data_IF_073231127188
#
_entry.id   IF_073231127188
#
_cell.length_a   1.000
_cell.length_b   1.000
_cell.length_c   1.000
_cell.angle_alpha   90.00
_cell.angle_beta   90.00
_cell.angle_gamma   90.00
#
_symmetry.space_group_name_H-M   'P 1'
#
loop_
_entity.id
_entity.type
_entity.pdbx_description
1 polymer ?
#
# COMPACT_ATOMS: atom_id res chain seq x y z
N UNK A 1 -21.52 -55.86 -58.47
CA UNK A 1 -21.31 -55.34 -59.15
C UNK A 1 -21.10 -53.72 -57.98
N UNK A 2 -21.33 -53.85 -56.97
CA UNK A 2 -21.55 -52.34 -55.89
C UNK A 2 -19.87 -52.46 -55.20
N UNK A 3 -19.13 -53.34 -55.24
CA UNK A 3 -17.86 -53.15 -55.29
C UNK A 3 -16.72 -53.12 -56.31
N UNK A 4 -16.88 -53.27 -57.31
CA UNK A 4 -15.70 -53.45 -58.10
C UNK A 4 -14.76 -52.23 -58.37
N UNK A 5 -14.91 -50.88 -58.02
CA UNK A 5 -14.21 -49.68 -57.82
C UNK A 5 -13.49 -49.84 -56.51
N UNK A 6 -13.59 -50.57 -55.43
CA UNK A 6 -12.99 -50.75 -54.03
C UNK A 6 -11.68 -51.19 -54.65
N UNK A 7 -11.45 -52.15 -54.64
CA UNK A 7 -10.08 -53.22 -54.94
C UNK A 7 -9.16 -52.02 -55.71
N UNK A 8 -9.46 -52.13 -56.96
CA UNK A 8 -8.29 -50.53 -57.85
C UNK A 8 -8.38 -49.51 -56.34
N UNK A 9 -9.09 -49.16 -55.78
CA UNK A 9 -8.72 -48.16 -54.52
C UNK A 9 -7.70 -48.54 -53.88
N UNK A 10 -7.91 -49.30 -53.26
CA UNK A 10 -6.85 -50.09 -52.12
C UNK A 10 -5.75 -50.25 -52.77
N UNK A 11 -5.46 -51.10 -54.00
CA UNK A 11 -4.11 -51.34 -54.48
C UNK A 11 -3.69 -50.36 -54.93
N UNK A 12 -4.91 -49.24 -55.45
CA UNK A 12 -4.06 -47.82 -55.92
C UNK A 12 -3.50 -47.10 -54.16
N UNK A 13 -4.42 -46.95 -53.26
CA UNK A 13 -3.77 -46.51 -51.55
C UNK A 13 -2.28 -47.42 -51.54
N UNK A 14 -2.51 -48.33 -51.43
CA UNK A 14 -1.01 -49.08 -51.42
C UNK A 14 0.14 -48.65 -52.10
N UNK A 15 -0.13 -48.51 -53.43
CA UNK A 15 0.76 -47.62 -54.22
C UNK A 15 1.15 -46.76 -54.06
N UNK A 16 0.65 -45.77 -53.68
CA UNK A 16 0.66 -44.28 -53.17
C UNK A 16 1.59 -44.41 -51.27
N UNK A 17 1.03 -45.24 -50.61
CA UNK A 17 1.95 -45.95 -49.52
C UNK A 17 3.57 -46.40 -49.75
N UNK A 18 3.58 -46.75 -50.35
CA UNK A 18 4.92 -47.75 -51.31
C UNK A 18 5.53 -46.52 -51.90
N UNK A 19 4.74 -45.08 -52.06
CA UNK A 19 5.78 -44.20 -53.31
C UNK A 19 6.04 -44.37 -54.83
N UNK A 20 4.82 -45.64 -54.85
CA UNK A 20 4.88 -46.06 -56.80
C UNK A 20 3.83 -44.90 -56.78
N UNK A 21 4.01 -43.58 -57.06
CA UNK A 21 3.03 -42.55 -57.76
C UNK A 21 2.15 -43.02 -58.69
N UNK A 22 3.21 -43.35 -60.11
CA UNK A 22 2.21 -43.81 -61.52
C UNK A 22 1.81 -45.29 -61.21
N UNK A 23 1.67 -46.37 -60.62
CA UNK A 23 0.84 -46.93 -60.46
C UNK A 23 -0.25 -46.65 -59.45
N UNK A 24 0.06 -45.73 -58.37
CA UNK A 24 -1.06 -45.30 -57.89
C UNK A 24 -2.34 -44.61 -58.53
N UNK A 25 -1.61 -43.49 -59.29
CA UNK A 25 -2.65 -42.74 -60.57
C UNK A 25 -3.42 -44.08 -61.13
N UNK A 26 -2.76 -44.67 -61.98
CA UNK A 26 -3.10 -45.89 -63.44
C UNK A 26 -4.74 -46.38 -62.02
N UNK A 27 -3.68 -47.19 -61.35
CA UNK A 27 -5.03 -47.81 -60.38
C UNK A 27 -6.26 -46.84 -59.98
N UNK A 28 -5.80 -45.76 -59.37
CA UNK A 28 -7.22 -44.44 -59.16
C UNK A 28 -7.79 -43.91 -60.01
N UNK A 29 -7.33 -44.45 -60.99
CA UNK A 29 -7.69 -43.64 -62.13
C UNK A 29 -8.90 -44.92 -62.78
N UNK A 30 -8.59 -46.35 -62.47
CA UNK A 30 -9.92 -47.35 -62.96
C UNK A 30 -10.91 -47.52 -62.30
N UNK A 31 -10.81 -47.18 -60.63
CA UNK A 31 -11.68 -47.32 -59.41
C UNK A 31 -12.69 -45.79 -59.88
N UNK A 32 -11.95 -44.66 -60.56
CA UNK A 32 -12.53 -43.28 -60.44
C UNK A 32 -13.83 -43.31 -61.98
N UNK A 33 -13.09 -44.20 -62.78
CA UNK A 33 -13.63 -45.01 -64.48
C UNK A 33 -14.95 -45.67 -63.86
N UNK A 34 -14.93 -46.36 -63.04
CA UNK A 34 -16.00 -47.43 -62.66
C UNK A 34 -16.93 -46.46 -61.96
N UNK A 35 -16.53 -45.64 -60.47
CA UNK A 35 -16.98 -44.96 -60.05
C UNK A 35 -16.77 -43.46 -60.11
N UNK A 36 -17.07 -42.48 -60.33
CA UNK A 36 -16.31 -40.91 -60.35
C UNK A 36 -16.80 -40.56 -59.07
N UNK A 37 -18.05 -40.83 -58.49
CA UNK A 37 -18.35 -39.91 -57.31
C UNK A 37 -17.98 -40.43 -56.30
N UNK A 38 -16.58 -41.77 -55.44
CA UNK A 38 -16.09 -42.48 -55.30
C UNK A 38 -15.10 -41.38 -54.33
N UNK A 39 -15.69 -41.19 -53.14
CA UNK A 39 -15.28 -39.98 -52.66
C UNK A 39 -13.84 -40.02 -51.93
N UNK A 40 -13.32 -41.33 -51.45
CA UNK A 40 -12.22 -41.77 -51.20
C UNK A 40 -11.25 -42.01 -52.42
N UNK A 41 -11.49 -41.98 -53.27
CA UNK A 41 -10.83 -42.26 -54.37
C UNK A 41 -10.30 -40.61 -54.95
N UNK A 42 -11.56 -39.64 -54.82
CA UNK A 42 -11.31 -38.33 -54.97
C UNK A 42 -10.32 -37.46 -54.26
N UNK A 43 -10.17 -37.89 -53.10
CA UNK A 43 -9.38 -37.36 -52.12
C UNK A 43 -8.03 -38.02 -52.50
N UNK A 44 -8.22 -39.28 -52.57
CA UNK A 44 -6.59 -40.15 -52.97
C UNK A 44 -5.85 -39.28 -54.32
N UNK A 45 -6.77 -39.06 -55.54
CA UNK A 45 -6.57 -38.19 -56.63
C UNK A 45 -5.64 -37.01 -56.52
N UNK A 46 -6.46 -36.30 -55.60
CA UNK A 46 -5.85 -34.97 -54.69
C UNK A 46 -4.53 -34.85 -53.70
N UNK A 47 -4.52 -35.82 -53.55
CA UNK A 47 -3.30 -36.37 -52.95
C UNK A 47 -2.23 -36.82 -53.69
N UNK A 48 -2.11 -37.56 -54.65
CA UNK A 48 -1.54 -37.83 -56.19
C UNK A 48 -1.03 -36.64 -57.09
N UNK A 49 -1.74 -35.88 -56.99
CA UNK A 49 -1.75 -34.42 -58.24
C UNK A 49 -0.72 -33.80 -57.56
N UNK A 50 -0.44 -33.75 -55.89
CA UNK A 50 0.25 -32.70 -55.31
C UNK A 50 1.56 -33.68 -54.45
N UNK A 51 1.54 -34.43 -54.91
CA UNK A 51 2.77 -35.40 -54.23
C UNK A 51 4.24 -34.86 -54.57
N UNK A 52 4.61 -34.53 -55.71
CA UNK A 52 5.75 -33.69 -55.69
C UNK A 52 6.04 -32.58 -55.09
N UNK A 53 5.16 -31.52 -55.01
CA UNK A 53 5.08 -30.59 -54.20
C UNK A 53 5.15 -31.08 -52.85
N UNK A 54 4.81 -31.86 -52.17
CA UNK A 54 4.60 -32.29 -50.98
C UNK A 54 6.41 -33.12 -50.64
N UNK A 55 6.53 -33.82 -51.34
CA UNK A 55 8.08 -34.03 -51.42
C UNK A 55 8.93 -32.98 -51.51
N UNK A 56 8.90 -32.08 -51.97
CA UNK A 56 9.68 -30.57 -52.49
C UNK A 56 9.67 -29.99 -50.96
N UNK A 57 8.47 -30.25 -50.69
CA UNK A 57 8.24 -29.12 -49.03
C UNK A 57 8.92 -29.82 -47.85
N UNK A 58 8.60 -31.45 -47.57
CA UNK A 58 9.57 -31.93 -47.07
C UNK A 58 10.87 -32.09 -47.40
N UNK A 59 11.46 -31.78 -47.95
CA UNK A 59 12.96 -31.19 -48.28
C UNK A 59 13.27 -30.31 -47.86
N UNK A 60 12.52 -29.36 -48.40
CA UNK A 60 13.07 -27.84 -47.20
C UNK A 60 12.39 -27.82 -45.95
N UNK A 61 11.46 -28.77 -45.53
CA UNK A 61 11.93 -29.24 -43.86
C UNK A 61 12.70 -30.15 -43.38
N UNK A 62 12.99 -30.84 -44.32
CA UNK A 62 14.79 -31.17 -43.80
C UNK A 62 16.34 -30.12 -43.88
N UNK A 63 16.10 -29.44 -45.08
CA UNK A 63 17.17 -28.27 -45.23
C UNK A 63 16.91 -27.51 -43.63
N UNK A 64 15.58 -26.65 -43.74
CA UNK A 64 15.54 -26.27 -42.40
C UNK A 64 16.30 -26.79 -40.90
N UNK A 65 15.95 -27.75 -40.91
CA UNK A 65 16.29 -28.74 -39.68
C UNK A 65 18.21 -28.23 -39.81
N UNK A 66 18.48 -29.01 -40.95
CA UNK A 66 19.83 -28.62 -41.16
C UNK A 66 21.00 -27.35 -40.82
N UNK A 67 19.92 -26.12 -40.95
CA UNK A 67 20.31 -25.29 -41.12
C UNK A 67 19.63 -24.54 -39.58
N UNK A 68 19.26 -25.14 -38.93
CA UNK A 68 18.45 -25.32 -37.62
C UNK A 68 17.62 -23.42 -37.51
N UNK A 69 17.19 -23.46 -38.77
CA UNK A 69 15.89 -22.33 -39.38
C UNK A 69 14.44 -22.40 -39.18
N UNK A 70 14.13 -22.30 -38.05
CA UNK A 70 12.63 -22.75 -37.06
C UNK A 70 11.92 -21.79 -38.42
N UNK A 71 11.95 -20.78 -38.68
CA UNK A 71 10.76 -20.31 -39.94
C UNK A 71 10.76 -20.96 -41.13
N UNK A 72 11.62 -21.38 -41.51
CA UNK A 72 11.95 -22.33 -42.97
C UNK A 72 11.21 -23.66 -42.64
N UNK A 73 11.44 -24.35 -41.67
CA UNK A 73 10.63 -25.65 -40.97
C UNK A 73 9.45 -25.59 -41.09
N UNK A 74 9.34 -24.10 -40.29
CA UNK A 74 7.91 -24.12 -39.82
C UNK A 74 5.82 -24.21 -41.34
N UNK A 75 6.99 -23.01 -42.62
CA UNK A 75 6.65 -22.65 -43.51
C UNK A 75 6.74 -23.77 -44.16
N UNK A 76 7.21 -24.80 -44.32
CA UNK A 76 7.60 -26.44 -44.79
C UNK A 76 6.36 -26.92 -44.40
N UNK A 77 6.56 -27.07 -43.04
CA UNK A 77 5.58 -28.19 -42.63
C UNK A 77 4.11 -27.65 -42.52
N UNK A 78 3.96 -26.44 -42.54
CA UNK A 78 2.54 -25.75 -43.05
C UNK A 78 2.23 -25.56 -44.66
N UNK A 79 2.56 -25.55 -45.42
CA UNK A 79 2.67 -25.86 -46.65
C UNK A 79 2.41 -27.42 -47.10
N UNK A 80 3.28 -28.67 -46.58
CA UNK A 80 2.73 -29.69 -46.49
C UNK A 80 0.99 -30.60 -45.83
N UNK A 81 0.95 -29.76 -45.09
CA UNK A 81 -0.29 -29.88 -44.05
C UNK A 81 -1.58 -29.15 -44.92
N UNK A 82 -1.36 -27.67 -45.48
CA UNK A 82 -2.02 -27.37 -46.44
C UNK A 82 -2.51 -28.31 -47.83
N UNK A 83 -1.55 -29.14 -48.28
CA UNK A 83 -1.35 -29.73 -49.52
C UNK A 83 -2.24 -30.58 -49.37
N UNK A 84 -1.77 -31.17 -48.46
CA UNK A 84 -2.38 -32.84 -47.87
C UNK A 84 -2.55 -33.41 -46.84
N UNK A 85 -3.85 -32.49 -46.12
CA UNK A 85 -4.12 -32.41 -44.45
C UNK A 85 -4.08 -33.80 -44.34
N UNK A 86 -3.92 -35.48 -44.90
CA UNK A 86 -4.05 -36.53 -44.26
C UNK A 86 -2.59 -36.70 -43.56
N UNK A 87 -1.34 -36.15 -44.14
CA UNK A 87 -0.17 -36.08 -43.30
C UNK A 87 0.00 -35.81 -41.62
N UNK A 88 -0.45 -36.27 -41.03
CA UNK A 88 -0.37 -36.51 -39.52
C UNK A 88 1.28 -36.16 -38.85
N UNK A 89 2.08 -36.70 -39.94
CA UNK A 89 3.43 -36.67 -39.25
C UNK A 89 3.53 -34.84 -39.33
N UNK A 90 3.27 -34.02 -40.69
CA UNK A 90 3.74 -32.93 -40.91
C UNK A 90 2.90 -32.24 -39.80
N UNK A 91 1.95 -32.67 -39.60
CA UNK A 91 0.56 -31.91 -38.53
C UNK A 91 1.34 -32.11 -37.12
N UNK A 92 1.98 -32.65 -36.97
CA UNK A 92 2.61 -33.42 -35.49
C UNK A 92 4.06 -32.57 -35.39
N UNK A 93 4.91 -32.40 -36.40
CA UNK A 93 5.91 -31.34 -36.34
C UNK A 93 5.62 -30.03 -36.19
N UNK A 94 4.38 -29.75 -37.36
CA UNK A 94 3.86 -28.34 -37.09
C UNK A 94 3.53 -28.09 -36.10
N UNK A 95 2.98 -28.22 -35.22
CA UNK A 95 2.46 -28.74 -33.85
C UNK A 95 3.54 -28.43 -32.72
N UNK A 96 4.60 -29.28 -33.05
CA UNK A 96 6.15 -29.45 -32.07
C UNK A 96 6.75 -28.13 -32.15
N UNK A 97 7.04 -27.15 -33.38
CA UNK A 97 7.82 -25.86 -34.04
C UNK A 97 6.55 -25.10 -33.08
N UNK A 98 5.32 -25.09 -33.27
CA UNK A 98 4.82 -23.99 -32.86
C UNK A 98 4.54 -24.19 -31.06
N UNK A 99 4.78 -25.08 -30.29
CA UNK A 99 4.97 -25.57 -29.24
C UNK A 99 5.90 -25.06 -28.41
N UNK A 100 7.40 -25.17 -29.35
CA UNK A 100 8.70 -24.56 -28.65
C UNK A 100 8.71 -22.76 -29.02
N UNK A 101 8.18 -22.82 -30.15
CA UNK A 101 8.36 -20.85 -30.31
C UNK A 101 7.34 -20.14 -29.25
N UNK A 102 6.00 -21.06 -29.10
CA UNK A 102 5.43 -20.42 -27.60
C UNK A 102 6.35 -20.72 -26.36
N UNK A 103 6.88 -21.73 -26.19
CA UNK A 103 7.71 -22.00 -25.04
C UNK A 103 9.20 -20.70 -25.08
N UNK A 104 9.83 -21.05 -25.89
CA UNK A 104 10.68 -19.72 -25.69
C UNK A 104 10.01 -18.15 -25.89
N UNK A 105 9.02 -17.96 -26.39
CA UNK A 105 8.41 -16.76 -26.09
C UNK A 105 8.49 -16.65 -24.66
N UNK A 106 7.98 -17.69 -24.33
CA UNK A 106 7.18 -17.70 -22.99
C UNK A 106 8.36 -16.83 -21.75
N UNK A 107 9.54 -17.85 -22.12
CA UNK A 107 11.14 -17.76 -21.42
C UNK A 107 11.55 -16.72 -21.63
N UNK A 108 11.56 -15.63 -22.75
CA UNK A 108 11.79 -14.09 -23.03
C UNK A 108 10.98 -13.59 -22.45
N UNK A 109 9.96 -13.51 -22.11
CA UNK A 109 8.95 -12.74 -21.30
C UNK A 109 9.44 -12.81 -19.95
N UNK A 110 9.26 -14.04 -19.16
CA UNK A 110 9.70 -14.14 -18.00
C UNK A 110 11.54 -13.56 -17.90
N UNK A 111 12.31 -13.50 -18.51
CA UNK A 111 13.41 -13.15 -18.66
C UNK A 111 13.65 -11.46 -18.52
N UNK A 112 12.68 -10.79 -19.41
CA UNK A 112 12.57 -9.85 -19.25
C UNK A 112 11.74 -8.96 -18.23
N UNK A 113 10.72 -9.92 -17.82
CA UNK A 113 10.25 -9.48 -16.68
C UNK A 113 11.00 -9.26 -15.38
N UNK A 114 12.02 -10.32 -15.47
CA UNK A 114 12.92 -10.21 -14.14
C UNK A 114 14.06 -9.01 -14.11
N UNK A 115 14.32 -8.73 -15.46
CA UNK A 115 15.17 -7.86 -15.86
C UNK A 115 14.43 -6.33 -15.34
N UNK A 116 13.56 -6.45 -16.08
CA UNK A 116 12.31 -4.92 -15.37
C UNK A 116 12.55 -4.94 -13.64
N UNK A 117 12.29 -6.06 -13.05
CA UNK A 117 12.03 -5.91 -11.78
C UNK A 117 13.36 -5.82 -11.12
N UNK A 118 13.91 -6.03 -11.90
CA UNK A 118 16.13 -5.93 -11.14
C UNK A 118 16.11 -4.45 -11.38
N UNK A 119 15.80 -3.60 -12.26
CA UNK A 119 15.64 -2.40 -13.01
C UNK A 119 14.76 -1.30 -12.19
N UNK A 120 13.71 -1.89 -11.63
CA UNK A 120 12.83 -1.32 -10.82
C UNK A 120 11.59 -0.85 -11.17
N UNK A 121 11.36 -1.36 -12.48
CA UNK A 121 10.49 -0.94 -13.85
C UNK A 121 9.12 -1.42 -13.35
N UNK A 122 8.66 -1.49 -12.37
CA UNK A 122 7.43 -2.73 -12.01
C UNK A 122 6.49 -2.38 -12.86
N UNK A 123 5.89 -0.98 -13.39
CA UNK A 123 5.19 -1.24 -14.93
C UNK A 123 5.19 -2.01 -16.30
N UNK A 124 6.56 -2.11 -16.70
CA UNK A 124 7.27 -2.72 -17.56
C UNK A 124 6.81 -4.02 -16.89
N UNK A 125 8.07 -4.87 -15.87
CA UNK A 125 7.95 -5.88 -15.31
C UNK A 125 6.17 -6.46 -15.47
N UNK A 126 5.53 -5.59 -15.17
CA UNK A 126 4.06 -6.35 -15.24
C UNK A 126 3.29 -6.38 -16.51
N UNK A 127 4.27 -5.66 -17.34
CA UNK A 127 3.52 -6.05 -19.07
C UNK A 127 3.39 -7.22 -19.42
N UNK A 128 5.29 -7.45 -19.26
CA UNK A 128 5.91 -8.97 -19.70
C UNK A 128 5.56 -9.86 -18.82
N UNK A 129 4.80 -9.99 -17.97
CA UNK A 129 4.09 -10.91 -16.94
C UNK A 129 2.80 -11.23 -17.38
N UNK A 130 1.93 -10.19 -18.09
CA UNK A 130 0.58 -10.15 -18.41
C UNK A 130 1.01 -10.64 -19.71
N UNK A 131 1.97 -10.37 -20.73
CA UNK A 131 1.79 -11.24 -21.56
C UNK A 131 2.38 -12.89 -21.65
N UNK A 132 3.09 -13.17 -21.34
CA UNK A 132 3.88 -14.48 -20.64
C UNK A 132 2.27 -15.24 -19.83
N UNK A 133 1.57 -14.59 -19.25
CA UNK A 133 0.38 -15.09 -18.74
C UNK A 133 -1.06 -15.93 -19.82
N UNK A 134 -0.78 -14.88 -20.93
CA UNK A 134 -1.77 -15.20 -22.49
C UNK A 134 -1.24 -16.27 -23.25
N UNK A 135 0.28 -16.59 -22.74
CA UNK A 135 0.69 -17.93 -23.77
C UNK A 135 0.60 -19.10 -22.29
N UNK A 136 0.96 -18.84 -20.99
CA UNK A 136 0.81 -20.27 -20.19
C UNK A 136 0.51 -19.64 -18.63
N UNK A 137 -0.71 -19.45 -18.90
CA UNK A 137 -1.33 -18.79 -17.34
C UNK A 137 -1.12 -19.77 -16.10
N UNK A 138 -0.60 -21.06 -16.30
CA UNK A 138 -0.70 -22.07 -15.16
C UNK A 138 0.67 -22.22 -15.16
N UNK A 139 1.71 -21.24 -15.32
CA UNK A 139 2.95 -21.87 -15.20
C UNK A 139 2.94 -21.19 -13.12
N UNK A 140 4.03 -21.87 -12.92
CA UNK A 140 4.43 -21.97 -11.24
C UNK A 140 5.55 -20.89 -11.25
N UNK A 141 6.28 -20.68 -12.36
CA UNK A 141 7.45 -20.08 -12.53
C UNK A 141 6.91 -18.82 -12.51
N UNK A 142 5.69 -18.28 -13.80
CA UNK A 142 5.08 -17.57 -13.47
C UNK A 142 4.49 -16.27 -12.55
N UNK A 143 3.89 -17.33 -11.64
CA UNK A 143 3.34 -17.17 -10.28
C UNK A 143 4.09 -16.97 -9.15
N UNK A 144 5.51 -17.46 -9.48
CA UNK A 144 6.42 -17.03 -8.75
C UNK A 144 6.61 -15.53 -8.74
N UNK A 145 6.90 -15.07 -9.94
CA UNK A 145 7.51 -14.12 -10.49
C UNK A 145 6.53 -13.28 -9.97
N UNK A 146 5.18 -13.29 -10.37
CA UNK A 146 4.52 -12.43 -10.17
C UNK A 146 3.76 -11.80 -8.75
N UNK A 147 4.10 -13.28 -7.74
CA UNK A 147 3.98 -12.84 -6.36
C UNK A 147 5.12 -12.04 -5.94
N UNK A 148 6.41 -12.59 -6.63
CA UNK A 148 7.59 -11.58 -6.18
C UNK A 148 7.35 -9.95 -6.71
N UNK A 149 7.32 -9.42 -7.75
CA UNK A 149 6.62 -8.12 -8.35
C UNK A 149 5.69 -7.85 -7.33
N UNK A 150 4.67 -8.30 -6.95
CA UNK A 150 3.33 -7.64 -5.98
C UNK A 150 3.74 -7.51 -4.83
N UNK A 151 4.46 -8.18 -4.33
CA UNK A 151 5.75 -8.12 -2.97
C UNK A 151 6.17 -6.88 -3.26
N UNK A 152 7.25 -6.55 -4.13
CA UNK A 152 8.23 -5.61 -4.46
C UNK A 152 6.80 -4.23 -4.67
N UNK A 153 6.33 -3.97 -5.25
CA UNK A 153 5.24 -3.04 -5.49
C UNK A 153 4.47 -2.40 -3.92
N UNK A 154 4.01 -3.35 -3.22
CA UNK A 154 3.90 -3.69 -1.85
C UNK A 154 4.60 -3.12 -1.04
N UNK A 155 6.15 -3.04 -1.07
CA UNK A 155 6.93 -2.51 -0.24
C UNK A 155 7.17 -1.66 -0.89
N UNK A 156 7.36 -0.81 -2.18
CA UNK A 156 7.34 0.74 -2.10
C UNK A 156 6.30 1.36 -1.96
N UNK A 157 5.00 1.06 -2.09
CA UNK A 157 3.86 1.69 -1.63
C UNK A 157 4.09 2.12 -0.15
N UNK A 158 4.44 0.89 0.59
CA UNK A 158 4.44 1.37 2.18
C UNK A 158 5.65 2.04 2.52
N UNK A 159 6.81 1.64 1.89
CA UNK A 159 7.62 2.98 2.31
C UNK A 159 7.40 4.51 2.19
N UNK A 160 6.79 4.86 0.63
CA UNK A 160 6.33 6.21 0.26
C UNK A 160 5.10 6.65 1.12
N UNK A 161 4.45 5.67 1.81
CA UNK A 161 3.74 6.21 3.07
C UNK A 161 4.30 6.45 3.80
N UNK A 162 4.93 5.60 4.35
CA UNK A 162 5.74 5.83 5.87
C UNK A 162 7.16 7.17 5.50
N UNK A 163 7.91 7.22 4.04
CA UNK A 163 8.30 8.61 4.53
C UNK A 163 7.00 9.84 4.42
N UNK A 164 6.25 9.42 3.65
CA UNK A 164 5.12 10.79 4.01
C UNK A 164 4.72 11.48 5.40
N UNK A 165 4.33 9.86 5.85
CA UNK A 165 4.23 10.22 7.51
C UNK A 165 5.55 10.94 7.82
N UNK A 166 6.38 10.31 7.80
CA UNK A 166 8.39 11.04 8.51
C UNK A 166 8.11 12.53 8.21
N UNK A 167 7.72 12.98 6.98
CA UNK A 167 7.73 14.23 6.20
C UNK A 167 6.87 15.38 7.68
N UNK A 168 5.51 14.81 7.89
CA UNK A 168 4.95 15.54 8.39
C UNK A 168 5.47 15.58 10.00
N UNK A 169 5.81 14.29 10.41
CA UNK A 169 6.29 14.39 12.12
C UNK A 169 7.48 15.13 12.04
N UNK A 170 7.86 15.11 11.20
CA UNK A 170 9.17 16.56 11.12
C UNK A 170 8.78 17.99 11.19
N UNK A 171 7.72 18.24 10.85
CA UNK A 171 7.07 19.52 10.77
C UNK A 171 6.21 19.99 11.58
N UNK A 172 5.82 19.02 12.60
CA UNK A 172 5.10 18.55 13.68
C UNK A 172 3.64 19.25 13.48
N UNK A 173 3.16 18.42 12.30
CA UNK A 173 1.73 18.06 11.78
C UNK A 173 0.91 16.86 12.22
N UNK A 174 0.82 17.18 13.53
CA UNK A 174 0.17 15.57 14.20
C UNK A 174 -1.04 15.20 13.74
N UNK A 175 -2.10 16.19 13.31
CA UNK A 175 -2.97 16.41 12.61
C UNK A 175 -3.27 15.36 11.36
N UNK A 176 -2.29 15.51 10.80
CA UNK A 176 -1.83 15.20 9.10
C UNK A 176 -1.47 13.51 9.23
N UNK A 177 -0.18 13.77 10.64
CA UNK A 177 0.05 12.02 10.80
C UNK A 177 -0.80 11.34 10.68
N UNK A 178 -1.92 11.91 12.14
CA UNK A 178 -2.80 10.68 12.62
C UNK A 178 -3.48 10.45 11.06
N UNK A 179 -3.70 11.35 10.42
CA UNK A 179 -5.16 10.81 9.38
C UNK A 179 -4.08 9.84 8.54
N UNK A 180 -2.84 10.29 7.95
CA UNK A 180 -2.17 9.71 6.98
C UNK A 180 -1.69 8.02 7.72
N UNK A 181 -1.38 8.12 8.90
CA UNK A 181 -0.77 6.68 9.35
C UNK A 181 -2.15 5.81 9.39
N UNK A 182 -3.60 6.44 9.92
CA UNK A 182 -4.55 5.58 9.83
C UNK A 182 -4.85 5.21 8.35
N UNK A 183 -4.65 6.01 7.39
CA UNK A 183 -4.75 5.55 5.96
C UNK A 183 -4.03 4.53 5.73
N UNK A 184 -2.38 5.01 6.01
CA UNK A 184 -1.72 3.63 5.65
C UNK A 184 -1.89 2.17 5.82
N UNK A 185 -2.18 2.72 7.79
CA UNK A 185 -2.82 1.29 8.47
C UNK A 185 -3.87 0.11 7.83
N UNK A 186 -4.79 0.90 7.13
CA UNK A 186 -5.77 0.41 6.77
C UNK A 186 -5.18 -0.72 5.02
N UNK A 187 -4.15 -0.46 4.92
CA UNK A 187 -3.29 -0.87 4.01
C UNK A 187 -2.62 -2.03 4.43
N UNK A 188 -1.44 -1.42 4.92
CA UNK A 188 -0.24 -2.00 6.11
C UNK A 188 -0.47 -2.26 7.26
N UNK A 189 -1.27 -3.22 8.01
CA UNK A 189 -2.03 -3.10 9.57
C UNK A 189 -0.81 -3.30 10.50
N UNK A 190 0.43 -4.17 10.07
CA UNK A 190 1.80 -4.18 10.95
C UNK A 190 2.39 -3.66 10.26
N UNK A 191 2.61 -2.55 10.07
CA UNK A 191 3.60 -1.55 9.91
C UNK A 191 4.02 -0.80 10.88
N UNK A 192 5.45 -1.26 11.56
CA UNK A 192 5.70 -0.56 12.71
C UNK A 192 5.99 1.28 13.08
N UNK A 193 6.32 1.25 11.94
CA UNK A 193 6.36 2.58 11.38
C UNK A 193 5.24 3.74 11.63
N UNK A 194 4.37 3.57 11.17
CA UNK A 194 2.85 3.35 11.23
C UNK A 194 2.35 3.84 12.74
N UNK A 195 2.13 2.70 12.83
CA UNK A 195 1.49 2.25 14.53
C UNK A 195 1.80 3.25 15.38
N UNK A 196 3.36 3.38 15.31
CA UNK A 196 4.32 4.22 16.16
C UNK A 196 3.74 6.26 16.16
N UNK A 197 3.77 5.95 14.66
CA UNK A 197 3.66 7.17 14.35
C UNK A 197 1.65 7.69 14.62
N UNK A 198 1.37 7.06 14.56
CA UNK A 198 -0.49 6.96 14.96
C UNK A 198 -0.33 7.32 16.41
N UNK A 199 0.12 6.25 17.08
CA UNK A 199 -0.34 6.40 18.73
C UNK A 199 0.99 7.73 19.24
N UNK A 200 1.99 8.37 18.75
CA UNK A 200 2.28 9.79 19.31
C UNK A 200 1.71 10.70 18.82
N UNK A 201 0.99 10.85 17.71
CA UNK A 201 -0.13 11.52 17.07
C UNK A 201 -1.49 11.55 18.01
N UNK A 202 -1.43 10.56 18.76
CA UNK A 202 -2.56 10.53 19.11
C UNK A 202 -2.52 11.20 21.09
N UNK A 203 -1.63 10.61 21.30
CA UNK A 203 -0.99 10.95 22.64
C UNK A 203 -0.73 12.54 22.48
N UNK A 204 -0.01 12.99 21.67
CA UNK A 204 0.41 14.85 21.55
C UNK A 204 -0.67 15.73 21.20
N UNK A 205 -1.86 14.66 20.53
CA UNK A 205 -2.98 15.88 20.27
C UNK A 205 -3.68 15.80 21.16
N UNK A 206 -3.77 14.13 22.06
CA UNK A 206 -4.77 15.04 23.36
C UNK A 206 -4.42 15.44 24.43
N UNK A 207 -2.71 15.66 24.61
CA UNK A 207 -2.22 16.37 25.87
C UNK A 207 -2.27 17.84 25.17
N UNK A 208 -2.44 18.14 23.72
CA UNK A 208 -2.49 19.50 23.38
C UNK A 208 -3.93 19.90 23.71
N UNK A 209 -4.90 19.25 23.55
CA UNK A 209 -6.42 19.11 23.82
C UNK A 209 -6.64 19.68 25.44
N UNK A 210 -6.21 18.66 25.93
CA UNK A 210 -5.88 18.67 27.43
C UNK A 210 -4.91 20.55 27.83
N UNK A 211 -4.15 20.26 27.56
CA UNK A 211 -3.67 21.70 27.92
C UNK A 211 -4.21 22.67 27.60
N UNK A 212 -4.52 23.33 26.80
CA UNK A 212 -5.92 24.25 26.06
C UNK A 212 -6.71 24.39 26.44
N UNK A 213 -7.44 23.45 27.31
CA UNK A 213 -8.65 23.33 27.89
C UNK A 213 -8.19 24.05 29.39
N UNK A 214 -7.09 23.95 30.10
CA UNK A 214 -6.55 25.71 31.11
C UNK A 214 -6.39 26.89 30.47
N UNK A 215 -6.05 27.34 29.35
CA UNK A 215 -5.46 28.61 28.95
C UNK A 215 -6.67 29.23 28.40
N UNK A 216 -7.91 28.51 28.26
CA UNK A 216 -9.28 28.86 27.88
C UNK A 216 -10.26 30.02 29.13
N UNK A 217 -9.73 29.17 30.48
CA UNK A 217 -10.11 29.56 31.10
C UNK A 217 -8.79 29.63 32.62
N UNK A 218 -8.42 30.50 32.68
CA UNK A 218 -6.69 30.42 32.84
C UNK A 218 -7.13 30.97 34.51
N UNK A 219 -8.27 31.70 34.96
CA UNK A 219 -8.63 32.16 36.60
C UNK A 219 -8.60 30.67 37.72
N UNK A 220 -9.37 30.17 36.78
CA UNK A 220 -9.54 28.88 37.50
C UNK A 220 -8.48 28.14 37.49
N UNK A 221 -7.03 28.34 37.62
CA UNK A 221 -5.85 27.64 37.69
C UNK A 221 -5.10 28.42 39.10
N UNK A 222 -6.07 29.62 40.06
CA UNK A 222 -6.06 29.84 40.95
C UNK A 222 -6.56 28.90 42.10
N UNK A 223 -7.34 28.33 41.43
CA UNK A 223 -7.91 27.20 42.87
C UNK A 223 -6.96 25.98 42.73
N UNK A 224 -6.45 25.49 44.31
CA UNK A 224 -5.57 24.78 44.56
C UNK A 224 -6.00 23.27 43.64
N UNK A 225 -7.10 22.46 43.38
CA UNK A 225 -7.24 21.04 42.92
C UNK A 225 -7.30 21.56 41.28
N UNK A 226 -7.81 22.58 40.51
CA UNK A 226 -7.69 22.83 39.44
C UNK A 226 -6.02 22.73 38.56
N UNK A 227 -5.12 23.55 39.40
CA UNK A 227 -3.79 23.86 39.21
C UNK A 227 -3.52 22.35 39.61
N UNK A 228 -3.51 21.53 40.56
CA UNK A 228 -2.83 20.45 40.47
C UNK A 228 -2.64 19.31 39.54
N UNK A 229 -4.54 19.29 39.13
CA UNK A 229 -4.84 18.66 37.90
C UNK A 229 -3.94 18.97 36.33
N UNK A 230 -3.57 20.23 36.50
CA UNK A 230 -3.12 21.12 35.10
C UNK A 230 -1.43 20.81 35.02
N UNK A 231 -1.04 20.56 36.54
CA UNK A 231 0.64 19.97 37.03
C UNK A 231 0.59 18.45 36.33
N UNK A 232 -0.23 17.73 37.04
CA UNK A 232 -0.23 16.68 35.86
C UNK A 232 -0.73 15.94 34.66
N UNK A 233 -1.36 17.05 34.12
CA UNK A 233 -1.23 16.86 32.71
C UNK A 233 -0.40 17.53 32.20
N UNK A 234 0.08 18.59 32.38
CA UNK A 234 1.65 18.94 32.00
C UNK A 234 2.94 17.71 32.22
N UNK A 235 2.85 17.53 33.03
CA UNK A 235 3.99 15.91 34.11
C UNK A 235 3.54 14.90 32.39
N UNK A 236 2.34 14.34 32.43
CA UNK A 236 2.05 13.79 31.53
C UNK A 236 2.66 13.92 29.54
N UNK A 237 1.91 15.47 29.52
CA UNK A 237 2.28 15.77 28.69
C UNK A 237 3.80 16.10 28.17
N UNK A 238 4.78 16.08 29.09
CA UNK A 238 6.31 15.94 29.03
C UNK A 238 7.21 14.57 28.37
N UNK A 239 5.98 13.96 28.45
CA UNK A 239 6.68 12.50 28.42
C UNK A 239 7.13 12.58 26.25
N UNK A 240 6.12 13.55 25.80
CA UNK A 240 5.54 13.60 24.68
C UNK A 240 6.51 14.76 23.84
N UNK A 241 7.38 16.04 24.84
CA UNK A 241 7.44 17.20 24.75
C UNK A 241 8.86 16.92 23.77
N UNK A 242 9.34 15.99 23.32
CA UNK A 242 10.60 16.14 22.72
C UNK A 242 10.28 15.66 21.31
N UNK A 243 9.03 15.32 21.00
CA UNK A 243 8.61 14.80 19.95
C UNK A 243 7.76 15.98 19.05
N UNK A 244 7.65 17.13 19.97
CA UNK A 244 6.45 18.08 19.38
C UNK A 244 6.95 19.37 19.97
N UNK A 245 7.37 20.49 19.47
CA UNK A 245 8.12 21.75 19.47
C UNK A 245 6.80 22.41 20.05
N UNK A 246 5.10 22.44 19.48
CA UNK A 246 4.90 22.79 19.83
C UNK A 246 3.72 22.74 20.72
N UNK A 247 3.58 21.04 21.38
CA UNK A 247 3.93 21.05 22.46
C UNK A 247 4.39 21.44 23.56
N UNK A 248 5.82 21.47 23.63
CA UNK A 248 6.53 22.15 24.45
C UNK A 248 6.43 23.08 24.87
N UNK A 249 6.18 24.33 23.60
CA UNK A 249 5.97 25.62 23.93
C UNK A 249 4.62 25.98 24.68
N UNK A 250 3.13 25.07 24.05
CA UNK A 250 2.32 25.31 24.78
C UNK A 250 2.17 24.72 26.82
N UNK A 251 3.32 23.70 27.01
CA UNK A 251 3.92 23.10 28.20
C UNK A 251 4.26 24.38 28.59
N UNK A 252 5.51 25.21 28.51
CA UNK A 252 6.33 26.23 29.15
C UNK A 252 5.18 27.54 29.30
N UNK A 253 4.31 27.90 28.30
CA UNK A 253 3.59 29.04 27.92
C UNK A 253 2.52 28.81 29.53
N UNK A 254 1.81 27.37 29.67
CA UNK A 254 1.05 27.28 30.87
C UNK A 254 1.38 27.13 32.11
N UNK A 255 2.85 27.08 32.26
CA UNK A 255 3.26 26.83 33.33
C UNK A 255 3.76 28.52 33.90
N UNK A 256 4.04 29.20 32.90
CA UNK A 256 4.36 30.36 33.04
C UNK A 256 3.13 31.34 33.32
N UNK A 257 1.53 30.96 32.41
CA UNK A 257 0.24 31.18 33.16
C UNK A 257 -0.22 30.94 34.99
N UNK A 258 0.10 29.68 34.93
CA UNK A 258 0.35 29.16 36.60
C UNK A 258 1.14 30.06 37.36
N UNK A 259 2.44 30.14 37.07
CA UNK A 259 3.05 30.91 38.22
C UNK A 259 3.09 32.37 38.44
N UNK A 260 2.32 32.65 37.04
CA UNK A 260 1.73 34.39 37.11
C UNK A 260 0.65 34.56 37.87
N UNK A 261 -0.60 33.27 37.90
CA UNK A 261 -1.82 33.71 38.49
C UNK A 261 -1.31 33.44 39.88
N UNK A 262 -0.54 32.91 40.31
CA UNK A 262 -0.27 32.32 41.92
C UNK A 262 0.89 33.05 42.65
N UNK A 263 1.41 33.74 41.59
CA UNK A 263 2.33 34.84 42.58
C UNK A 263 1.52 36.08 43.77
N UNK A 264 2.23 36.22 44.51
CA UNK A 264 1.55 36.44 45.79
C UNK A 264 1.53 38.15 45.64
N UNK A 265 0.58 38.50 45.60
CA UNK A 265 0.00 40.20 45.62
C UNK A 265 -0.02 40.94 46.62
N UNK A 266 0.58 42.22 46.75
CA UNK A 266 0.49 43.21 48.07
C UNK A 266 -0.19 43.39 48.22
N UNK A 267 -1.19 43.23 49.32
CA UNK A 267 -2.42 43.75 50.18
C UNK A 267 -2.10 44.40 51.09
N UNK A 268 -2.19 45.83 50.99
CA UNK A 268 -2.87 47.09 52.13
C UNK A 268 -3.77 46.79 52.96
N UNK A 269 -3.73 46.75 54.52
CA UNK A 269 -4.72 46.82 55.42
C UNK A 269 -4.35 47.65 56.49
N UNK A 270 -5.36 48.64 56.08
CA UNK A 270 -5.00 49.74 57.26
C UNK A 270 -6.83 49.67 58.31
N UNK A 271 -5.97 49.93 59.35
CA UNK A 271 -7.36 50.07 60.44
C UNK A 271 -6.97 50.87 61.53
N UNK A 272 -7.74 51.17 62.79
CA UNK A 272 -7.46 52.43 63.70
C UNK A 272 -6.68 52.06 64.81
N UNK A 273 -5.67 50.96 64.72
CA UNK A 273 -4.66 50.46 65.38
C UNK A 273 -5.02 49.73 66.62
N UNK A 274 -6.05 49.50 66.77
CA UNK A 274 -7.21 49.18 67.78
C UNK A 274 -7.91 47.99 68.06
N UNK A 275 -8.27 47.37 66.36
CA UNK A 275 -8.81 46.51 65.98
C UNK A 275 -7.76 45.12 65.82
N UNK A 276 -7.74 44.30 66.53
CA UNK A 276 -7.07 43.29 65.84
C UNK A 276 -7.64 42.45 64.69
N UNK A 277 -6.92 42.04 63.89
CA UNK A 277 -7.27 41.95 62.39
C UNK A 277 -6.69 40.37 62.10
N UNK A 278 -7.24 39.50 61.99
CA UNK A 278 -7.35 38.50 61.10
C UNK A 278 -7.30 38.30 59.91
N UNK A 279 -6.72 37.46 59.33
CA UNK A 279 -7.14 36.86 57.31
C UNK A 279 -7.11 35.44 57.88
N UNK A 280 -8.39 35.00 57.55
CA UNK A 280 -9.09 33.60 58.05
C UNK A 280 -8.19 32.48 57.19
N UNK A 281 -8.00 31.39 57.87
CA UNK A 281 -7.00 30.32 57.01
C UNK A 281 -5.60 30.97 56.51
N UNK A 282 -4.95 31.91 56.96
CA UNK A 282 -3.53 32.29 56.91
C UNK A 282 -2.78 32.85 57.79
N UNK A 283 -3.36 33.94 58.35
CA UNK A 283 -2.48 34.15 59.90
C UNK A 283 -2.93 35.39 60.31
N UNK A 284 -2.28 35.36 61.29
CA UNK A 284 -2.56 36.92 62.08
C UNK A 284 -2.10 38.50 61.48
N UNK A 285 -2.58 39.44 61.38
CA UNK A 285 -2.38 40.79 61.45
C UNK A 285 -2.10 41.69 62.05
N UNK A 286 -2.48 41.39 63.61
CA UNK A 286 -2.50 42.27 64.75
C UNK A 286 -3.25 43.43 64.38
N UNK A 287 -2.95 43.98 66.00
CA UNK A 287 -3.70 45.48 65.90
C UNK A 287 -2.60 46.66 65.18
N UNK A 288 -2.96 47.11 64.17
CA UNK A 288 -2.02 47.64 63.19
C UNK A 288 -2.71 48.89 62.74
N UNK A 289 -1.84 50.24 62.38
CA UNK A 289 -2.71 51.53 61.42
C UNK A 289 -2.42 50.75 60.26
N UNK A 290 -1.40 50.74 59.78
CA UNK A 290 -1.35 49.91 58.09
C UNK A 290 -0.26 49.03 58.12
N UNK A 291 -0.41 48.11 57.08
CA UNK A 291 0.46 46.88 57.22
C UNK A 291 0.05 46.31 55.83
N UNK A 292 1.37 46.00 54.81
CA UNK A 292 1.22 45.64 53.55
C UNK A 292 1.30 43.39 54.41
N UNK A 293 0.59 42.76 53.53
CA UNK A 293 0.92 41.23 53.91
C UNK A 293 0.61 41.08 52.36
N UNK A 294 1.40 39.64 51.96
CA UNK A 294 1.26 39.14 50.81
C UNK A 294 0.25 37.65 50.94
N UNK A 295 -0.09 38.19 49.70
CA UNK A 295 -1.64 37.25 49.63
C UNK A 295 -1.81 36.50 48.02
N UNK A 296 -1.67 35.10 48.08
CA UNK A 296 -2.15 35.05 46.35
C UNK A 296 -3.76 35.08 45.90
N UNK A 297 -3.58 35.59 44.78
CA UNK A 297 -5.12 35.66 43.75
C UNK A 297 -5.65 34.79 44.72
N UNK A 298 -7.04 34.91 45.54
CA UNK A 298 -8.22 34.25 46.13
C UNK A 298 -9.19 35.01 46.69
N UNK A 299 -10.02 34.72 47.02
CA UNK A 299 -11.39 35.14 48.15
C UNK A 299 -10.50 34.69 49.21
N UNK A 300 -10.60 36.15 50.59
CA UNK A 300 -10.00 35.58 51.26
C UNK A 300 -11.05 36.79 52.78
N UNK A 301 -11.29 36.09 53.73
CA UNK A 301 -12.11 36.37 55.10
C UNK A 301 -11.32 37.21 55.70
N UNK A 302 -11.52 38.15 55.83
CA UNK A 302 -10.60 39.27 57.06
C UNK A 302 -11.75 39.76 58.70
N UNK A 303 -11.00 39.15 59.31
CA UNK A 303 -12.09 39.36 60.89
C UNK A 303 -11.64 40.68 61.38
N UNK A 304 -12.00 41.67 61.78
CA UNK A 304 -11.87 42.78 62.73
C UNK A 304 -12.69 42.19 64.03
N UNK A 305 -11.89 42.38 65.05
CA UNK A 305 -11.71 42.27 66.68
C UNK A 305 -11.84 43.18 67.48
N UNK A 306 -12.28 43.41 68.45
CA UNK A 306 -11.78 44.48 69.44
C UNK A 306 -13.25 44.28 70.80
N UNK A 307 -11.92 44.23 71.95
CA UNK A 307 -12.88 43.87 72.93
C UNK A 307 -13.63 45.35 73.44
N UNK A 308 -14.70 44.92 73.98
CA UNK A 308 -16.41 45.79 73.79
C UNK A 308 -17.13 45.69 72.57
N UNK A 309 -16.82 45.50 71.33
CA UNK A 309 -17.41 45.19 70.20
C UNK A 309 -17.60 44.21 69.37
N UNK A 310 -18.82 44.14 68.56
CA UNK A 310 -18.88 42.71 68.05
C UNK A 310 -17.54 42.60 66.58
N UNK A 311 -17.49 41.62 66.77
CA UNK A 311 -16.27 40.81 65.42
C UNK A 311 -16.95 41.63 64.03
N UNK A 312 -16.23 42.17 63.02
CA UNK A 312 -16.63 42.44 61.89
C UNK A 312 -16.26 41.35 60.75
N UNK A 313 -16.82 40.95 59.45
CA UNK A 313 -16.48 39.71 58.83
C UNK A 313 -16.28 40.74 57.39
N UNK A 314 -15.24 41.02 56.73
CA UNK A 314 -15.11 41.45 55.27
C UNK A 314 -14.51 40.38 54.37
N UNK A 315 -15.12 40.25 53.19
CA UNK A 315 -14.55 39.61 51.86
C UNK A 315 -14.04 40.42 51.52
N UNK A 316 -12.80 39.80 50.95
CA UNK A 316 -11.55 40.58 50.04
C UNK A 316 -11.59 39.49 48.70
N UNK A 317 -11.18 40.03 47.21
CA UNK A 317 -11.05 39.33 46.30
C UNK A 317 -9.28 40.07 45.34
N UNK A 318 -8.65 39.18 46.53
CA UNK A 318 -7.28 39.33 45.33
C UNK A 318 -7.40 38.81 44.23
N UNK A 319 -7.52 39.60 42.97
CA UNK A 319 -7.05 39.41 41.41
C UNK A 319 -5.56 39.02 40.92
N UNK A 320 -5.36 38.20 40.04
CA UNK A 320 -3.74 37.90 39.59
C UNK A 320 -3.61 39.66 38.61
N UNK A 321 -4.14 40.20 38.50
CA UNK A 321 -4.34 41.40 37.81
C UNK A 321 -3.58 42.55 39.07
N UNK A 322 -4.07 42.69 40.29
CA UNK A 322 -3.83 43.52 41.33
C UNK A 322 -2.49 43.37 41.45
N UNK A 323 -2.20 45.00 41.58
CA UNK A 323 -0.49 45.07 41.90
C UNK A 323 -0.77 45.91 43.42
N UNK A 324 -1.50 46.64 43.54
CA UNK A 324 -1.70 46.99 45.12
C UNK A 324 -3.16 47.34 45.47
N UNK A 325 -3.57 46.74 46.94
CA UNK A 325 -5.28 46.66 46.84
C UNK A 325 -4.63 47.13 48.68
#
# INVERSE_FOLDING_TARGET
YENAYTQPYEDALLAFNNGNISSAFNLNKTSLTINPDFEKANILQQRIDVFDEVQDAYEQARIGKVENNISKQLEAYAKIVQLDPARKDAQQALDAINRQLQDSRFDTLLAQANRAIEQGDYPAAAEFLNDAKSLKASSSELATISKKLASLIASQEQQKIENQVALFVSADEWQTVKLLANKGLASFPASPALLEAKQNAEAILDAEKSLSAYKRRPERLSDNNVRNLALQDIARACSHAEKSAKLRAQISSLEQVIDNINQPRSVTITSDNDTYIKVLGVGLVGEVKTKTIQLKPGTYRIEGSREGYRSTIQEIVVSPSDTNL
#
